data_IF_540090546866
#
_entry.id   IF_540090546866
#
_cell.length_a   1.000
_cell.length_b   1.000
_cell.length_c   1.000
_cell.angle_alpha   90.00
_cell.angle_beta   90.00
_cell.angle_gamma   90.00
#
_symmetry.space_group_name_H-M   'P 1'
#
loop_
_entity.id
_entity.type
_entity.pdbx_description
1 polymer ?
#
# COMPACT_ATOMS: atom_id res chain seq x y z
N UNK A 1 -2.54 10.13 13.99
CA UNK A 1 -3.81 9.74 13.07
C UNK A 1 -4.11 8.41 13.38
N UNK A 2 -5.19 7.79 13.32
CA UNK A 2 -5.52 6.25 13.21
C UNK A 2 -5.37 6.30 11.78
N UNK A 3 -5.25 5.12 11.08
CA UNK A 3 -5.33 4.54 9.48
C UNK A 3 -6.79 4.57 9.43
N UNK A 4 -6.88 5.16 8.56
CA UNK A 4 -8.86 5.43 8.19
C UNK A 4 -8.64 5.18 6.68
N UNK A 5 -10.28 5.23 6.84
CA UNK A 5 -10.59 4.83 5.02
C UNK A 5 -10.12 5.72 3.61
N UNK A 6 -9.55 7.16 3.95
CA UNK A 6 -9.12 7.92 3.12
C UNK A 6 -7.70 7.32 2.71
N UNK A 7 -6.74 7.53 4.41
CA UNK A 7 -5.43 6.71 3.90
C UNK A 7 -5.42 5.15 3.17
N UNK A 8 -6.30 4.19 3.56
CA UNK A 8 -6.50 3.20 2.85
C UNK A 8 -6.39 3.59 1.30
N UNK A 9 -7.59 4.39 1.24
CA UNK A 9 -7.69 4.26 -0.25
C UNK A 9 -6.25 4.83 -1.05
N UNK A 10 -5.67 6.11 -0.78
CA UNK A 10 -4.39 6.78 -1.01
C UNK A 10 -3.30 5.92 -1.16
N UNK A 11 -3.21 5.43 -0.28
CA UNK A 11 -2.13 4.10 0.04
C UNK A 11 -1.80 2.71 -0.73
N UNK A 12 -3.47 2.73 -0.98
CA UNK A 12 -3.59 1.40 -2.60
C UNK A 12 -3.83 2.16 -3.21
N UNK A 13 -4.11 2.49 -3.79
CA UNK A 13 -3.71 3.59 -5.12
C UNK A 13 -2.42 3.91 -5.59
N UNK A 14 -1.68 4.59 -4.45
CA UNK A 14 -0.52 4.93 -4.85
C UNK A 14 0.79 3.41 -4.67
N UNK A 15 0.49 2.59 -4.33
CA UNK A 15 1.41 1.24 -4.27
C UNK A 15 0.78 0.63 -5.15
N UNK A 16 -0.47 0.66 -5.72
CA UNK A 16 -0.87 -0.65 -7.24
C UNK A 16 -2.03 -0.43 -7.95
N UNK A 17 -2.00 0.92 -7.98
CA UNK A 17 -2.64 1.75 -9.46
C UNK A 17 -4.40 1.42 -9.01
N UNK A 18 -5.08 1.86 -10.19
CA UNK A 18 -6.37 1.34 -10.27
C UNK A 18 -6.81 0.21 -9.51
N UNK A 19 -6.40 -0.71 -9.79
CA UNK A 19 -6.96 -2.64 -9.48
C UNK A 19 -6.05 -2.58 -8.11
N UNK A 20 -6.34 -1.45 -7.33
CA UNK A 20 -5.18 -2.26 -5.60
C UNK A 20 -6.46 -2.77 -4.83
N UNK A 21 -7.54 -3.11 -5.14
CA UNK A 21 -8.64 -3.40 -4.26
C UNK A 21 -7.98 -5.33 -4.32
N UNK A 22 -7.57 -5.58 -4.91
CA UNK A 22 -6.94 -6.99 -5.27
C UNK A 22 -5.79 -7.40 -5.06
N UNK A 23 -5.35 -6.13 -5.51
CA UNK A 23 -3.79 -6.24 -4.85
C UNK A 23 -2.87 -6.31 -3.48
N UNK A 24 -3.83 -4.90 -2.89
CA UNK A 24 -3.53 -5.27 -1.58
C UNK A 24 -3.77 -6.63 -0.62
N UNK A 25 -5.66 -7.28 -0.92
CA UNK A 25 -5.68 -8.01 -0.65
C UNK A 25 -4.73 -9.46 -0.71
N UNK A 26 -3.80 -9.63 -1.60
CA UNK A 26 -2.85 -10.73 -2.17
C UNK A 26 -1.75 -9.60 -1.11
N UNK A 27 -1.44 -8.90 -0.79
CA UNK A 27 -0.26 -8.35 -0.37
C UNK A 27 -0.36 -8.38 1.06
N UNK A 28 -1.78 -8.13 1.65
CA UNK A 28 -1.88 -8.78 3.32
C UNK A 28 -1.86 -10.04 4.16
N UNK A 29 -2.42 -11.05 2.64
CA UNK A 29 -2.30 -12.47 3.13
C UNK A 29 -1.23 -13.00 3.91
N UNK A 30 0.10 -12.58 3.59
CA UNK A 30 1.32 -13.07 4.17
C UNK A 30 1.55 -12.15 5.59
N UNK A 31 1.12 -11.15 5.63
CA UNK A 31 0.83 -10.21 7.18
C UNK A 31 -0.37 -10.56 7.65
N UNK A 32 -0.84 -11.57 7.67
CA UNK A 32 -2.10 -11.74 8.54
C UNK A 32 -1.88 -12.37 9.80
N UNK A 33 -2.49 -11.82 10.87
CA UNK A 33 -2.03 -11.72 12.47
C UNK A 33 -2.14 -13.17 13.03
N UNK A 34 -3.44 -13.90 12.15
CA UNK A 34 -3.82 -15.43 12.44
C UNK A 34 -3.07 -16.68 11.50
N UNK A 35 -1.82 -16.10 11.28
CA UNK A 35 -0.94 -17.17 10.11
C UNK A 35 -0.78 -16.40 8.86
N UNK A 36 0.32 -16.20 8.29
CA UNK A 36 0.37 -16.27 6.43
C UNK A 36 -0.20 -16.94 5.56
N UNK A 37 -1.06 -16.07 4.92
CA UNK A 37 -1.98 -17.00 4.03
C UNK A 37 -1.61 -15.96 2.29
N UNK A 38 -1.82 -16.85 1.60
CA UNK A 38 -1.22 -16.21 -0.25
C UNK A 38 -2.08 -15.08 -0.51
N UNK A 39 -3.61 -15.13 0.20
CA UNK A 39 -4.75 -13.74 0.37
C UNK A 39 -5.34 -13.73 1.18
N UNK A 40 -5.98 -12.62 1.56
CA UNK A 40 -7.16 -12.62 2.27
C UNK A 40 -8.23 -12.34 1.52
N UNK A 41 -9.73 -12.64 2.09
CA UNK A 41 -10.75 -12.60 1.26
C UNK A 41 -10.39 -11.05 0.28
N UNK A 42 -10.56 -11.66 -0.98
CA UNK A 42 -10.37 -10.09 -2.33
C UNK A 42 -11.41 -9.06 -2.03
N UNK A 43 -12.71 -9.38 -1.44
CA UNK A 43 -13.80 -8.37 -0.94
C UNK A 43 -13.38 -7.31 -0.27
N UNK A 44 -12.56 -7.96 1.04
CA UNK A 44 -12.30 -6.84 2.44
C UNK A 44 -12.33 -5.41 1.55
N UNK A 45 -10.70 -5.37 0.99
CA UNK A 45 -10.73 -3.87 0.61
C UNK A 45 -11.54 -2.94 -0.07
N UNK A 46 -12.52 -3.57 -0.79
CA UNK A 46 -13.45 -3.28 -1.35
C UNK A 46 -14.53 -2.49 -0.35
N UNK A 47 -14.75 -3.49 0.42
CA UNK A 47 -16.13 -2.92 1.51
C UNK A 47 -15.24 -2.28 3.02
N UNK A 48 -13.74 -2.09 2.89
CA UNK A 48 -13.13 -1.44 3.72
C UNK A 48 -13.66 0.19 2.92
N UNK A 49 -13.35 0.58 1.59
CA UNK A 49 -13.05 1.66 1.40
C UNK A 49 -14.45 2.42 0.88
N UNK A 50 -15.25 1.59 0.60
CA UNK A 50 -16.75 1.83 0.71
C UNK A 50 -17.09 2.57 2.09
N UNK A 51 -16.88 2.03 3.37
CA UNK A 51 -17.58 1.88 4.84
C UNK A 51 -18.53 1.01 4.96
N UNK A 52 -18.46 0.09 4.16
CA UNK A 52 -19.35 -1.10 4.18
C UNK A 52 -19.08 -1.94 5.67
N UNK A 53 -17.65 -2.03 5.73
CA UNK A 53 -16.98 -2.36 6.77
C UNK A 53 -15.68 -1.37 7.45
N UNK A 54 -15.97 -1.97 9.09
CA UNK A 54 -14.66 -1.09 9.16
C UNK A 54 -12.94 -2.08 8.93
N UNK A 55 -12.01 -0.87 9.27
CA UNK A 55 -10.50 -1.29 8.93
C UNK A 55 -9.79 -2.48 10.22
N UNK A 56 -9.91 -3.09 10.23
CA UNK A 56 -9.19 -4.09 11.41
C UNK A 56 -7.68 -3.53 11.47
N UNK A 57 -7.57 -3.04 13.20
CA UNK A 57 -6.62 -2.55 13.54
C UNK A 57 -5.08 -2.55 12.67
N UNK A 58 -4.93 -4.20 12.72
CA UNK A 58 -3.51 -4.44 12.14
C UNK A 58 -3.41 -3.86 10.49
N UNK A 59 -4.45 -3.46 9.60
CA UNK A 59 -4.25 -3.64 8.58
C UNK A 59 -3.64 -1.95 8.62
N UNK A 60 -3.79 -0.89 9.43
CA UNK A 60 -2.91 0.22 8.69
C UNK A 60 -1.27 0.18 9.10
N UNK A 61 -0.57 -0.86 10.08
CA UNK A 61 0.51 -1.22 9.98
C UNK A 61 0.92 -1.81 9.19
N UNK A 62 0.32 -2.87 8.77
CA UNK A 62 1.05 -3.92 7.36
C UNK A 62 0.84 -3.25 6.15
N UNK A 63 -0.19 -1.96 5.68
CA UNK A 63 -0.20 -1.24 4.95
C UNK A 63 0.81 -0.24 4.87
N UNK A 64 1.38 0.48 5.68
CA UNK A 64 2.44 1.54 5.50
C UNK A 64 3.96 0.11 6.64
N UNK A 65 4.12 -0.82 6.17
CA UNK A 65 4.79 -1.72 6.04
C UNK A 65 5.36 -1.95 4.57
N UNK A 66 4.16 -2.18 3.71
CA UNK A 66 4.72 -2.57 2.39
C UNK A 66 5.06 -1.19 1.74
N UNK A 67 4.22 -0.01 2.36
CA UNK A 67 4.59 1.50 1.64
C UNK A 67 6.08 1.40 1.75
N UNK A 68 6.42 1.12 3.00
CA UNK A 68 8.31 1.11 3.60
C UNK A 68 8.82 0.58 2.72
N UNK A 69 8.40 -0.74 2.55
CA UNK A 69 9.38 -2.22 1.27
C UNK A 69 9.41 -1.26 -0.12
N UNK A 70 8.14 -0.74 -0.36
CA UNK A 70 8.15 0.05 -1.95
C UNK A 70 8.79 0.83 -2.02
N UNK A 71 9.40 1.66 -1.12
CA UNK A 71 9.80 3.19 -0.85
C UNK A 71 11.76 2.73 -1.01
N UNK A 72 11.73 1.89 0.14
CA UNK A 72 13.17 1.17 -0.16
C UNK A 72 13.53 0.74 -1.37
N UNK A 73 12.93 0.23 -2.44
CA UNK A 73 13.00 -0.30 -3.22
C UNK A 73 13.31 0.76 -4.52
N UNK A 74 12.37 1.60 -4.28
CA UNK A 74 12.63 3.11 -5.32
C UNK A 74 14.38 3.62 -5.27
N UNK A 75 14.23 3.86 -4.01
CA UNK A 75 15.23 4.60 -3.45
C UNK A 75 16.84 4.01 -4.02
N UNK A 76 16.58 2.21 -3.65
CA UNK A 76 17.68 1.44 -4.00
C UNK A 76 18.09 1.83 -5.48
N UNK A 77 16.99 1.53 -6.08
CA UNK A 77 16.84 1.95 -7.59
C UNK A 77 17.29 2.95 -8.26
N UNK A 78 16.72 4.28 -7.49
CA UNK A 78 17.56 5.95 -7.72
C UNK A 78 18.82 5.82 -7.58
N UNK A 79 19.30 5.69 -6.62
CA UNK A 79 20.73 5.25 -6.44
C UNK A 79 21.60 4.84 -7.52
N UNK A 80 21.44 3.56 -7.79
CA UNK A 80 21.76 2.73 -9.08
C UNK A 80 21.83 3.50 -10.00
N UNK A 81 20.69 4.47 -10.13
CA UNK A 81 20.25 5.12 -11.53
C UNK A 81 21.40 6.81 -11.28
N UNK A 82 22.03 6.92 -10.07
CA UNK A 82 22.54 8.15 -10.06
C UNK A 82 21.32 9.45 -9.69
N UNK A 83 19.94 9.15 -9.75
CA UNK A 83 18.72 10.19 -9.41
C UNK A 83 18.85 10.32 -8.11
N UNK A 84 18.68 11.74 -7.89
CA UNK A 84 18.01 12.35 -6.03
C UNK A 84 16.65 12.35 -6.56
N UNK A 85 16.18 11.59 -5.53
CA UNK A 85 14.47 11.45 -5.61
C UNK A 85 13.81 12.97 -4.62
N UNK A 86 15.27 14.18 -3.69
CA UNK A 86 14.62 15.21 -3.44
C UNK A 86 14.70 16.23 -4.06
N UNK A 87 15.25 15.79 -5.42
CA UNK A 87 14.96 16.99 -6.07
C UNK A 87 13.85 16.86 -6.99
N UNK A 88 13.35 17.94 -7.48
CA UNK A 88 11.86 17.90 -7.88
C UNK A 88 12.21 17.67 -9.30
N UNK A 89 11.49 16.48 -10.00
CA UNK A 89 11.85 16.59 -11.52
C UNK A 89 11.36 17.61 -12.38
N UNK A 90 12.17 18.34 -12.98
CA UNK A 90 12.56 19.39 -13.91
C UNK A 90 11.80 19.32 -14.80
N UNK A 91 10.75 20.38 -14.69
CA UNK A 91 9.59 20.23 -15.63
C UNK A 91 10.32 20.67 -17.15
N UNK A 92 10.50 19.47 -17.86
CA UNK A 92 11.07 19.61 -19.66
C UNK A 92 9.41 20.27 -19.90
N UNK A 93 9.49 21.03 -20.35
CA UNK A 93 8.45 22.40 -21.41
C UNK A 93 8.95 22.50 -22.57
#
# INVERSE_FOLDING_TARGET
MPFDRHALIEFGEGLYGTEWRRALARALGPLHPKGARPTIDPRLPARWATGERDIPPWVGPAVLRLARERLQRIEDYAREAGIDLTKPAEGGE
#
